data_IF_495270192641
#
_entry.id   IF_495270192641
#
_cell.length_a   1.000
_cell.length_b   1.000
_cell.length_c   1.000
_cell.angle_alpha   90.00
_cell.angle_beta   90.00
_cell.angle_gamma   90.00
#
_symmetry.space_group_name_H-M   'P 1'
#
loop_
_entity.id
_entity.type
_entity.pdbx_description
1 polymer ?
#
# COMPACT_ATOMS: atom_id res chain seq x y z
N UNK A 1 13.68 -9.62 -7.58
CA UNK A 1 12.19 -9.56 -6.78
C UNK A 1 12.22 -8.18 -6.75
N UNK A 2 11.04 -7.48 -6.73
CA UNK A 2 10.41 -6.19 -6.82
C UNK A 2 10.20 -6.19 -4.97
N UNK A 3 10.84 -5.51 -4.34
CA UNK A 3 11.12 -5.40 -2.75
C UNK A 3 9.43 -5.17 -2.32
N UNK A 4 8.31 -4.68 -2.82
CA UNK A 4 7.21 -4.27 -2.72
C UNK A 4 6.35 -5.86 -2.93
N UNK A 5 6.69 -6.87 -3.49
CA UNK A 5 6.37 -8.23 -3.36
C UNK A 5 6.15 -8.85 -1.93
N UNK A 6 7.19 -8.24 -1.26
CA UNK A 6 7.62 -8.71 0.58
C UNK A 6 6.98 -7.59 1.23
N UNK A 7 6.33 -6.91 0.42
CA UNK A 7 5.83 -5.76 1.74
C UNK A 7 4.23 -5.74 2.67
N UNK A 8 4.57 -4.71 3.71
CA UNK A 8 2.68 -4.88 4.37
C UNK A 8 2.27 -4.03 3.27
N UNK A 9 0.97 -4.03 3.32
CA UNK A 9 -0.36 -3.46 2.59
C UNK A 9 -0.96 -2.74 3.41
N UNK A 10 -1.19 -1.99 3.47
CA UNK A 10 -2.55 -0.87 4.07
C UNK A 10 -3.85 -1.15 3.21
N UNK A 11 -5.11 -0.97 3.91
CA UNK A 11 -6.40 -1.46 3.60
C UNK A 11 -6.30 -0.47 1.94
N UNK A 12 -5.96 0.69 2.22
CA UNK A 12 -6.19 2.10 1.02
C UNK A 12 -5.32 0.87 0.08
N UNK A 13 -3.82 0.54 0.02
CA UNK A 13 -2.88 -0.06 -0.96
C UNK A 13 -3.86 -1.61 -1.35
N UNK A 14 -4.82 -2.43 -0.66
CA UNK A 14 -5.60 -3.20 -1.03
C UNK A 14 -6.40 -3.05 -1.61
N UNK A 15 -7.20 -2.29 -1.36
CA UNK A 15 -8.21 -1.67 -2.66
C UNK A 15 -7.83 -0.96 -3.85
N UNK A 16 -6.97 -0.32 -3.92
CA UNK A 16 -5.91 0.60 -4.87
C UNK A 16 -5.67 -0.62 -5.63
N UNK A 17 -4.90 -2.30 -5.15
CA UNK A 17 -4.39 -3.15 -6.43
C UNK A 17 -5.13 -4.14 -6.69
N UNK A 18 -7.10 -4.06 -6.21
CA UNK A 18 -8.14 -4.83 -6.37
C UNK A 18 -8.35 -4.25 -7.36
N UNK A 19 -8.47 -2.81 -7.52
CA UNK A 19 -8.52 -2.09 -8.71
C UNK A 19 -8.05 -1.90 -9.44
N UNK A 20 -6.72 -2.30 -9.45
CA UNK A 20 -5.75 -1.73 -10.60
C UNK A 20 -5.71 -4.03 -11.49
N UNK A 21 -6.06 -4.66 -10.67
CA UNK A 21 -6.36 -5.98 -11.18
C UNK A 21 -7.91 -6.40 -11.94
N UNK A 22 -9.08 -5.87 -11.40
CA UNK A 22 -9.97 -5.30 -12.26
C UNK A 22 -10.12 -4.80 -13.55
N UNK A 23 -9.07 -3.84 -13.45
CA UNK A 23 -8.86 -2.64 -14.55
C UNK A 23 -7.58 -3.93 -15.75
N UNK A 24 -6.63 -4.24 -15.48
CA UNK A 24 -6.00 -4.57 -16.03
C UNK A 24 -5.36 -6.12 -15.24
N UNK A 25 -6.01 -7.44 -15.50
CA UNK A 25 -5.64 -8.78 -15.18
C UNK A 25 -4.07 -9.20 -15.44
N UNK A 26 -3.40 -8.41 -16.29
CA UNK A 26 -1.78 -8.74 -16.23
C UNK A 26 -1.35 -8.05 -15.54
N UNK A 27 -1.91 -6.81 -14.50
CA UNK A 27 -0.74 -6.28 -13.61
C UNK A 27 -0.65 -7.15 -12.33
N UNK A 28 -1.48 -7.82 -12.48
CA UNK A 28 -0.98 -9.44 -11.43
C UNK A 28 0.10 -9.85 -11.19
N UNK A 29 0.87 -9.88 -12.34
CA UNK A 29 2.01 -10.69 -12.56
C UNK A 29 3.12 -9.95 -11.97
N UNK A 30 2.78 -8.43 -11.88
CA UNK A 30 3.91 -8.10 -11.05
C UNK A 30 3.96 -7.51 -9.27
N UNK A 31 2.77 -8.10 -9.05
CA UNK A 31 2.47 -8.40 -7.58
C UNK A 31 2.04 -9.68 -7.54
N UNK A 32 3.15 -10.47 -6.67
CA UNK A 32 3.48 -11.68 -5.51
C UNK A 32 2.22 -11.82 -5.12
N UNK A 33 2.30 -13.44 -5.01
CA UNK A 33 1.24 -14.11 -4.05
C UNK A 33 1.88 -13.80 -2.41
N UNK A 34 3.72 -13.18 -2.07
CA UNK A 34 3.92 -12.99 -1.70
C UNK A 34 4.00 -11.13 -0.20
N UNK A 35 2.85 -10.61 -0.90
CA UNK A 35 2.48 -9.62 -0.58
C UNK A 35 1.70 -9.75 0.71
N UNK A 36 1.66 -8.94 1.80
CA UNK A 36 1.45 -9.21 2.92
C UNK A 36 0.45 -7.97 3.38
N UNK A 37 -0.34 -8.90 4.65
CA UNK A 37 -1.45 -7.99 4.94
C UNK A 37 -1.52 -8.44 6.30
N UNK A 38 -2.19 -7.98 7.38
CA UNK A 38 -2.77 -8.11 9.00
C UNK A 38 -4.11 -8.11 8.35
N UNK A 39 -4.83 -9.50 9.47
CA UNK A 39 -6.16 -9.74 9.24
C UNK A 39 -7.43 -8.52 9.34
N UNK A 40 -6.82 -7.78 10.38
CA UNK A 40 -7.61 -6.52 10.82
C UNK A 40 -7.73 -5.56 9.52
N UNK A 41 -6.80 -5.75 8.18
CA UNK A 41 -6.92 -4.68 7.50
C UNK A 41 -8.39 -5.07 6.20
N UNK A 42 -9.06 -6.83 6.35
CA UNK A 42 -10.29 -7.02 6.29
C UNK A 42 -11.09 -6.82 6.64
N UNK A 43 -10.79 -6.13 8.03
CA UNK A 43 -12.00 -5.76 8.61
C UNK A 43 -12.76 -4.65 8.95
N UNK A 44 -12.01 -3.49 8.16
CA UNK A 44 -12.14 -2.42 7.88
C UNK A 44 -13.09 -2.01 7.44
N UNK A 45 -14.58 -1.07 7.23
CA UNK A 45 -15.43 -0.78 6.69
C UNK A 45 -15.01 -0.03 5.34
N UNK A 46 -14.06 0.47 4.80
CA UNK A 46 -13.94 0.60 3.54
C UNK A 46 -13.64 -0.37 2.67
N UNK A 47 -13.37 -1.61 3.18
CA UNK A 47 -13.06 -2.74 2.05
C UNK A 47 -14.59 -3.07 2.18
N UNK A 48 -14.78 -3.45 1.12
CA UNK A 48 -16.24 -3.99 0.86
C UNK A 48 -15.58 -5.39 0.52
N UNK A 49 -17.12 -6.03 1.32
CA UNK A 49 -17.24 -8.12 0.68
C UNK A 49 -16.18 -8.46 -0.39
N UNK A 50 -16.91 -8.34 -1.39
CA UNK A 50 -16.34 -8.40 -2.60
C UNK A 50 -14.77 -7.99 -2.87
N UNK A 51 -14.21 -6.59 -2.57
CA UNK A 51 -12.75 -6.54 -2.85
C UNK A 51 -12.58 -8.02 -1.45
N UNK A 52 -12.86 -7.96 -0.22
CA UNK A 52 -12.09 -8.59 0.62
C UNK A 52 -11.93 -9.93 0.34
N UNK A 53 -13.04 -10.59 -0.31
CA UNK A 53 -13.43 -11.84 -0.61
C UNK A 53 -12.58 -12.39 -2.11
N UNK A 54 -11.89 -11.52 -2.77
CA UNK A 54 -11.09 -11.60 -3.79
C UNK A 54 -9.64 -10.97 -3.47
N UNK A 55 -9.22 -10.58 -2.23
CA UNK A 55 -8.19 -10.13 -2.33
C UNK A 55 -7.26 -11.13 -0.94
N UNK A 56 -8.03 -11.63 -0.38
CA UNK A 56 -7.84 -12.93 1.09
C UNK A 56 -7.32 -13.85 0.11
N UNK A 57 -7.46 -14.33 -1.50
CA UNK A 57 -7.26 -15.28 -2.10
C UNK A 57 -5.75 -15.17 -3.32
N UNK A 58 -5.55 -14.23 -2.88
CA UNK A 58 -4.16 -13.63 -3.46
C UNK A 58 -2.90 -13.02 -2.76
N UNK A 59 -3.34 -12.94 -1.15
CA UNK A 59 -2.74 -11.92 -0.58
C UNK A 59 -2.18 -12.86 0.50
N UNK A 60 -0.97 -12.73 1.59
CA UNK A 60 -0.36 -13.52 2.67
C UNK A 60 -1.10 -13.02 4.11
N UNK A 61 -1.16 -13.65 4.81
CA UNK A 61 -1.83 -13.02 6.38
C UNK A 61 -0.59 -13.12 6.67
N UNK A 62 -0.01 -11.84 6.94
CA UNK A 62 0.81 -11.79 8.58
C UNK A 62 0.52 -11.69 9.57
N UNK A 63 1.40 -12.50 10.58
CA UNK A 63 0.68 -12.06 11.90
C UNK A 63 0.74 -10.85 12.53
N UNK A 64 0.15 -10.49 13.21
CA UNK A 64 -0.03 -9.04 14.19
C UNK A 64 1.15 -9.32 15.34
N UNK A 65 1.83 -8.65 16.46
CA UNK A 65 2.49 -8.98 17.11
C UNK A 65 1.69 -9.16 17.99
N UNK A 66 1.85 -9.82 19.40
CA UNK A 66 1.46 -9.93 20.86
C UNK A 66 1.27 -8.92 21.68
N UNK A 67 0.19 -9.02 22.38
CA UNK A 67 0.34 -7.90 23.31
C UNK A 67 1.28 -7.35 24.53
N UNK A 68 2.15 -7.91 24.67
CA UNK A 68 3.45 -8.00 25.30
C UNK A 68 4.11 -7.27 24.07
N UNK A 69 4.52 -7.66 23.04
CA UNK A 69 5.54 -6.84 21.85
C UNK A 69 5.01 -5.24 21.69
N UNK A 70 3.25 -5.27 21.49
CA UNK A 70 2.61 -4.08 21.03
C UNK A 70 2.80 -2.95 22.38
N UNK A 71 2.60 -3.45 23.62
CA UNK A 71 2.58 -2.60 24.56
C UNK A 71 4.38 -1.66 24.66
N UNK A 72 5.45 -3.18 24.16
CA UNK A 72 6.92 -2.77 24.21
C UNK A 72 7.02 -1.22 22.87
N UNK A 73 6.70 -1.74 21.64
CA UNK A 73 6.24 -1.18 20.56
C UNK A 73 5.47 0.36 20.67
N UNK A 74 4.41 0.21 21.72
CA UNK A 74 3.41 1.96 22.24
C UNK A 74 4.67 2.50 23.23
N UNK A 75 5.58 2.13 23.84
CA UNK A 75 6.53 2.87 24.88
C UNK A 75 7.10 3.55 24.13
N UNK A 76 8.08 2.84 22.74
CA UNK A 76 9.05 3.09 22.24
C UNK A 76 9.00 4.17 21.30
N UNK A 77 7.76 4.15 19.97
CA UNK A 77 7.69 4.42 19.46
C UNK A 77 6.20 6.07 19.48
N UNK A 78 5.71 5.68 19.95
CA UNK A 78 4.43 6.72 20.92
C UNK A 78 3.27 6.61 19.30
N UNK A 79 2.94 6.04 18.36
CA UNK A 79 2.23 5.95 17.61
C UNK A 79 1.07 7.19 17.77
N UNK A 80 1.24 8.15 16.58
CA UNK A 80 0.43 9.11 17.12
C UNK A 80 -1.13 8.57 16.78
N UNK A 81 -1.63 9.53 17.51
CA UNK A 81 -3.66 9.89 17.76
C UNK A 81 -4.22 9.84 16.61
N UNK A 82 -3.53 10.23 15.58
CA UNK A 82 -4.63 10.52 13.99
C UNK A 82 -3.67 9.30 13.22
N UNK A 83 -3.19 8.50 13.80
CA UNK A 83 -3.69 6.83 13.06
C UNK A 83 -4.61 6.07 13.79
N UNK A 84 -5.59 5.35 12.47
CA UNK A 84 -6.76 4.29 13.13
C UNK A 84 -5.77 2.95 14.04
N UNK A 85 -6.98 2.94 14.19
CA UNK A 85 -6.01 1.22 15.32
C UNK A 85 -5.62 0.25 14.23
N UNK A 86 -6.07 -0.22 12.88
CA UNK A 86 -5.12 -0.32 11.98
C UNK A 86 -4.45 -0.02 11.38
N UNK A 87 -3.98 0.68 11.14
CA UNK A 87 -2.79 1.57 10.80
C UNK A 87 -1.73 1.20 12.32
N UNK A 88 -1.66 1.57 13.22
CA UNK A 88 -1.42 1.21 14.78
C UNK A 88 -0.59 -0.11 14.57
N UNK A 89 -1.76 -1.15 13.85
CA UNK A 89 -1.61 -2.44 13.86
C UNK A 89 -0.24 -3.00 12.70
N UNK A 90 -0.66 -1.87 11.44
CA UNK A 90 0.27 -2.37 10.30
C UNK A 90 1.87 -1.42 11.08
N UNK A 91 1.66 -0.61 11.46
CA UNK A 91 3.11 0.10 11.88
C UNK A 91 3.89 -0.55 12.67
N UNK A 92 3.36 -1.64 14.01
CA UNK A 92 3.87 -2.16 14.67
C UNK A 92 4.40 -2.93 14.47
N UNK A 93 3.59 -4.18 13.01
CA UNK A 93 3.94 -5.39 12.39
C UNK A 93 4.95 -5.00 11.97
N UNK A 94 5.50 -3.87 10.93
CA UNK A 94 5.88 -3.42 9.79
C UNK A 94 7.93 -3.16 10.80
N UNK A 95 7.35 -2.73 11.85
CA UNK A 95 8.80 -2.12 12.57
C UNK A 95 9.27 -3.42 13.13
N UNK A 96 8.58 -4.61 14.04
CA UNK A 96 9.15 -5.50 14.69
C UNK A 96 9.37 -6.75 13.47
N UNK A 97 8.70 -6.28 12.34
CA UNK A 97 9.04 -7.53 11.49
C UNK A 97 9.87 -7.54 10.55
N UNK A 98 10.31 -5.69 10.25
CA UNK A 98 11.28 -5.13 9.05
C UNK A 98 10.77 -4.90 8.09
N UNK A 99 9.45 -5.10 8.05
CA UNK A 99 8.58 -4.92 6.55
C UNK A 99 8.76 -3.69 6.28
N UNK A 100 9.16 -3.23 4.72
CA UNK A 100 8.48 -2.58 4.23
C UNK A 100 6.96 -2.16 4.00
N UNK A 101 6.33 -0.97 3.87
CA UNK A 101 5.34 -0.35 3.59
C UNK A 101 4.33 -0.27 2.23
N UNK A 102 3.43 -0.67 1.79
CA UNK A 102 2.93 0.28 0.90
C UNK A 102 1.39 0.78 1.37
N UNK A 103 1.39 1.77 1.48
CA UNK A 103 0.29 2.57 1.90
C UNK A 103 0.28 4.31 1.14
N UNK A 104 -0.83 4.45 1.17
CA UNK A 104 -1.61 5.65 0.86
C UNK A 104 -1.63 6.97 1.92
N UNK A 105 -1.72 6.29 2.97
CA UNK A 105 -1.59 7.12 4.10
C UNK A 105 -0.49 7.96 4.45
N UNK A 106 -0.29 8.93 4.54
CA UNK A 106 0.65 10.44 4.88
C UNK A 106 1.02 9.99 6.15
N UNK A 107 0.39 10.09 7.00
CA UNK A 107 0.61 10.26 8.60
C UNK A 107 1.59 8.53 8.87
N UNK A 108 0.75 7.42 8.35
CA UNK A 108 1.44 6.31 8.40
C UNK A 108 2.39 6.54 7.48
N UNK A 109 2.98 6.69 6.40
CA UNK A 109 4.12 6.94 5.69
C UNK A 109 4.86 7.62 6.24
N UNK A 110 4.78 8.46 7.01
CA UNK A 110 6.28 9.66 7.77
C UNK A 110 6.13 8.48 9.03
N UNK A 111 5.54 8.51 9.99
CA UNK A 111 5.95 6.76 10.97
C UNK A 111 6.59 6.06 10.68
N UNK A 112 6.44 5.23 9.52
CA UNK A 112 7.23 4.09 9.01
C UNK A 112 8.51 4.80 8.68
N UNK A 113 8.86 5.79 7.63
CA UNK A 113 10.06 6.33 7.16
C UNK A 113 11.02 7.00 8.54
N UNK A 114 10.02 7.60 9.77
CA UNK A 114 10.86 7.95 11.06
C UNK A 114 11.41 6.87 11.89
N UNK A 115 10.84 5.13 11.67
CA UNK A 115 11.37 4.17 11.98
C UNK A 115 12.03 3.57 11.08
N UNK A 116 12.65 3.97 9.93
CA UNK A 116 14.25 3.89 9.49
C UNK A 116 13.74 2.88 8.79
N UNK A 117 12.24 2.25 8.00
CA UNK A 117 11.62 1.39 6.82
C UNK A 117 11.70 2.38 5.79
N UNK A 118 11.45 0.96 4.83
CA UNK A 118 10.85 1.18 3.41
C UNK A 118 9.70 2.01 3.24
N UNK A 119 9.21 2.80 2.68
CA UNK A 119 7.80 3.10 2.11
C UNK A 119 7.78 3.71 0.81
N UNK A 120 6.61 3.37 0.29
CA UNK A 120 5.61 3.65 -0.78
C UNK A 120 4.46 3.74 -0.95
N UNK A 121 3.86 3.99 -2.06
CA UNK A 121 2.36 4.26 -2.27
C UNK A 121 2.01 3.50 -3.34
N UNK A 122 1.08 2.88 -3.71
CA UNK A 122 0.91 2.37 -5.56
C UNK A 122 1.41 3.25 -6.66
N UNK A 123 1.18 4.63 -6.27
CA UNK A 123 2.10 5.59 -7.69
C UNK A 123 3.19 5.14 -7.92
N UNK A 124 4.08 5.43 -6.97
CA UNK A 124 5.76 5.44 -6.96
C UNK A 124 5.93 3.75 -7.47
N UNK A 125 4.98 2.44 -7.02
CA UNK A 125 5.02 1.13 -7.15
C UNK A 125 4.97 1.29 -9.09
N UNK A 126 3.99 1.92 -9.58
CA UNK A 126 3.52 2.07 -11.09
C UNK A 126 4.96 2.93 -11.84
N UNK A 127 5.58 4.27 -11.31
CA UNK A 127 6.60 4.49 -11.43
C UNK A 127 7.67 3.78 -11.88
N UNK A 128 8.04 2.62 -10.84
CA UNK A 128 9.03 1.66 -11.00
C UNK A 128 9.25 0.99 -11.73
N UNK A 129 7.32 0.26 -12.20
CA UNK A 129 7.65 -0.39 -13.02
C UNK A 129 7.46 0.80 -15.02
N UNK A 130 7.50 1.53 -15.01
CA UNK A 130 7.58 2.01 -16.15
C UNK A 130 9.12 2.33 -16.11
N UNK A 131 9.79 3.15 -15.14
CA UNK A 131 11.36 2.83 -14.84
C UNK A 131 12.13 1.87 -15.60
N UNK A 132 12.02 1.08 -14.96
CA UNK A 132 12.06 -0.46 -15.02
C UNK A 132 11.76 -1.32 -16.54
N UNK A 133 11.17 -0.58 -17.11
CA UNK A 133 10.52 -1.23 -18.55
C UNK A 133 9.44 -2.37 -18.54
N UNK A 134 8.93 -2.78 -17.73
CA UNK A 134 7.71 -3.50 -16.95
C UNK A 134 6.61 -3.42 -17.43
N UNK A 135 6.43 -2.17 -17.31
CA UNK A 135 5.31 -1.32 -17.96
C UNK A 135 5.64 -0.14 -18.64
N UNK A 136 4.96 -0.04 -20.10
CA UNK A 136 4.65 0.93 -21.04
C UNK A 136 4.29 2.31 -20.28
N UNK A 137 4.38 3.73 -20.68
CA UNK A 137 4.51 5.04 -20.00
C UNK A 137 2.97 4.65 -20.32
N UNK A 138 2.39 4.75 -21.59
CA UNK A 138 1.22 4.81 -22.33
C UNK A 138 0.03 4.01 -21.44
N UNK A 139 0.45 2.85 -21.08
CA UNK A 139 -0.35 1.76 -20.08
C UNK A 139 -0.56 2.09 -19.00
N UNK A 140 1.02 2.46 -17.90
CA UNK A 140 0.46 3.16 -17.07
C UNK A 140 -0.44 4.68 -16.33
N UNK A 141 0.11 4.87 -17.89
CA UNK A 141 -1.26 6.62 -17.85
C UNK A 141 -2.78 6.03 -17.60
N UNK A 142 -2.89 5.18 -18.98
CA UNK A 142 -4.77 4.32 -18.89
C UNK A 142 -4.78 3.83 -17.16
N UNK A 143 -3.83 3.38 -16.66
CA UNK A 143 -4.32 2.55 -15.55
C UNK A 143 -4.47 3.85 -14.65
N UNK A 144 -3.76 4.75 -14.40
CA UNK A 144 -3.59 6.13 -13.47
C UNK A 144 -4.93 6.92 -13.96
N UNK A 145 -5.53 7.09 -14.99
CA UNK A 145 -6.83 6.98 -15.42
C UNK A 145 -7.88 6.61 -14.94
N UNK A 146 -8.22 5.12 -15.55
CA UNK A 146 -8.63 4.20 -14.93
C UNK A 146 -8.76 4.13 -13.05
N UNK A 147 -7.75 4.54 -12.53
CA UNK A 147 -8.10 4.64 -11.33
C UNK A 147 -8.73 5.95 -10.90
N UNK A 148 -8.57 7.26 -11.07
CA UNK A 148 -9.54 8.27 -10.84
C UNK A 148 -10.51 8.33 -11.33
N UNK A 149 -11.13 7.61 -12.82
CA UNK A 149 -12.31 7.66 -12.59
C UNK A 149 -13.55 6.43 -11.81
N UNK A 150 -12.52 5.82 -11.04
CA UNK A 150 -13.40 4.89 -9.75
C UNK A 150 -12.86 5.26 -8.73
N UNK A 151 -12.69 6.79 -8.54
CA UNK A 151 -12.59 7.79 -7.44
C UNK A 151 -11.53 7.14 -6.75
N UNK A 152 -10.28 6.97 -7.47
CA UNK A 152 -8.91 6.76 -6.21
C UNK A 152 -7.80 7.18 -6.64
N UNK A 153 -7.93 8.58 -6.69
CA UNK A 153 -7.24 9.64 -6.94
C UNK A 153 -5.22 9.60 -6.42
N UNK A 154 -4.86 8.20 -6.40
CA UNK A 154 -3.38 7.97 -6.13
C UNK A 154 -2.51 9.08 -6.35
N UNK A 155 -2.74 10.25 -7.38
CA UNK A 155 -1.87 11.20 -7.69
C UNK A 155 -2.80 12.77 -6.80
N UNK A 156 -3.99 12.52 -6.75
CA UNK A 156 -4.70 13.89 -6.48
C UNK A 156 -5.48 14.62 -7.23
N UNK A 157 -5.21 13.80 -8.19
CA UNK A 157 -6.22 14.63 -9.46
C UNK A 157 -6.92 13.73 -10.51
N UNK A 158 -7.71 14.47 -10.84
CA UNK A 158 -9.04 13.41 -12.02
C UNK A 158 -8.51 12.90 -13.43
N UNK A 159 -7.26 13.62 -13.45
CA UNK A 159 -6.77 13.43 -14.71
C UNK A 159 -5.22 13.31 -14.87
N UNK A 160 -5.17 12.27 -14.60
CA UNK A 160 -3.63 12.00 -13.88
C UNK A 160 -3.19 12.03 -15.31
N UNK A 161 -1.40 12.53 -15.32
CA UNK A 161 -0.62 12.50 -16.10
C UNK A 161 0.69 11.64 -16.21
N UNK A 162 1.65 11.15 -16.45
CA UNK A 162 2.56 10.56 -16.70
C UNK A 162 3.49 11.61 -16.18
N UNK A 163 3.22 13.21 -16.49
CA UNK A 163 3.96 14.19 -15.69
C UNK A 163 3.82 14.30 -14.64
N UNK A 164 2.46 13.97 -14.17
CA UNK A 164 1.72 14.29 -12.32
C UNK A 164 3.33 13.20 -11.71
N UNK A 165 2.68 11.95 -12.67
CA UNK A 165 3.53 10.36 -11.81
C UNK A 165 5.28 10.62 -11.78
N UNK A 166 5.51 11.53 -12.26
CA UNK A 166 7.37 11.64 -12.48
C UNK A 166 8.01 12.73 -11.70
N UNK A 167 6.85 13.42 -11.26
CA UNK A 167 7.10 14.60 -10.08
C UNK A 167 6.70 14.07 -8.77
N UNK A 168 5.58 13.02 -8.57
CA UNK A 168 5.27 12.38 -7.40
C UNK A 168 6.11 11.94 -6.48
N UNK A 169 6.04 12.48 -4.78
CA UNK A 169 7.24 11.67 -4.30
C UNK A 169 5.89 11.38 -3.07
N UNK A 170 6.39 10.45 -2.14
CA UNK A 170 5.94 9.90 -1.00
C UNK A 170 6.93 9.11 0.26
N UNK A 171 6.32 9.46 0.74
CA UNK A 171 5.58 10.67 1.79
C UNK A 171 6.45 12.04 1.64
N UNK A 172 5.63 13.10 1.57
CA UNK A 172 6.26 14.44 1.21
C UNK A 172 7.12 14.53 2.81
N UNK A 173 8.13 15.21 2.81
CA UNK A 173 8.94 15.85 3.75
C UNK A 173 8.49 16.71 4.03
#
# INVERSE_FOLDING_TARGET
MDWWNQALFDTCSVITLDKLRQEDPQIARYFSVSIKVIAATFSEDQLNEDTSARMQQVLTLQEIPSNAELAKFHKKFKPSIALSDVDKLVFATAVLNKLAVVTADRQLGKAIVTAGLQVANMALILKELVNTKKLSQTHCEKLLIALALRNDLILGTKTPTWLDLKKHKFPHR
#
